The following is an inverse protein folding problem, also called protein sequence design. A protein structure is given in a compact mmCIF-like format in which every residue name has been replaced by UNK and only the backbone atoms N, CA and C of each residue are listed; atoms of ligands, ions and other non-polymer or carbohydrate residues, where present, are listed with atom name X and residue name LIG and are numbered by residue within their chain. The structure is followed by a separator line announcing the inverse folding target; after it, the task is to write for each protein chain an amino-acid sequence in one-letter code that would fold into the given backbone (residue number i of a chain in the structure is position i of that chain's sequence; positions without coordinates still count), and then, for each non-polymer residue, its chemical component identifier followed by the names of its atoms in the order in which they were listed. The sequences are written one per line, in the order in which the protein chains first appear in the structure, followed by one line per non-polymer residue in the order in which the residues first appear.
data_IF_368861274264
#
_entry.id   IF_368861274264
#
_cell.length_a   1.000
_cell.length_b   1.000
_cell.length_c   1.000
_cell.angle_alpha   90.00
_cell.angle_beta   90.00
_cell.angle_gamma   90.00
#
_symmetry.space_group_name_H-M   'P 1'
#
loop_
_entity.id
_entity.type
_entity.pdbx_description
1 polymer ?
#
# COMPACT_ATOMS: atom_id res chain seq x y z
N UNK A 1 -3.14 42.77 -10.10
CA UNK A 1 -3.25 41.60 -10.85
C UNK A 1 -3.46 40.28 -9.59
N UNK A 2 -4.38 39.68 -9.78
CA UNK A 2 -4.57 38.55 -9.23
C UNK A 2 -4.07 37.62 -9.87
N UNK A 3 -2.48 36.84 -8.80
CA UNK A 3 -2.55 35.82 -9.99
C UNK A 3 -3.42 34.42 -9.53
N UNK A 4 -2.88 33.94 -11.18
CA UNK A 4 -3.84 32.82 -10.92
C UNK A 4 -3.77 31.88 -10.02
N UNK A 5 -4.50 30.76 -9.31
CA UNK A 5 -4.58 30.25 -8.45
C UNK A 5 -3.29 29.06 -8.84
N UNK A 6 -2.15 28.69 -8.19
CA UNK A 6 -1.40 28.25 -8.03
C UNK A 6 -2.16 26.80 -8.44
N UNK A 7 -2.24 25.77 -9.35
CA UNK A 7 -3.11 24.68 -9.69
C UNK A 7 -2.17 23.66 -8.52
N UNK A 8 -3.54 22.68 -7.88
CA UNK A 8 -2.87 22.03 -7.07
C UNK A 8 -1.89 21.06 -7.16
N UNK A 9 -1.93 20.38 -8.76
CA UNK A 9 -1.36 19.59 -9.12
C UNK A 9 0.19 20.00 -9.45
N UNK A 10 0.29 21.21 -9.85
CA UNK A 10 1.60 21.71 -9.99
C UNK A 10 2.41 22.05 -8.51
N UNK A 11 1.84 22.51 -7.22
CA UNK A 11 2.16 22.46 -6.30
C UNK A 11 2.77 20.94 -5.67
N UNK A 12 1.70 20.32 -5.38
CA UNK A 12 1.95 19.01 -5.41
C UNK A 12 3.01 18.09 -5.87
N UNK A 13 3.54 17.86 -7.28
CA UNK A 13 4.47 17.63 -7.73
C UNK A 13 5.57 18.83 -7.38
N UNK A 14 5.80 19.65 -7.13
CA UNK A 14 7.29 20.09 -6.79
C UNK A 14 6.87 20.14 -5.21
N UNK A 15 6.29 19.91 -4.48
CA UNK A 15 6.47 19.46 -2.73
C UNK A 15 6.56 18.41 -3.08
N UNK A 16 6.57 16.90 -4.00
CA UNK A 16 6.83 15.81 -4.04
C UNK A 16 8.40 15.77 -4.54
N UNK A 17 8.56 16.64 -5.15
CA UNK A 17 10.37 16.42 -5.80
C UNK A 17 11.14 16.98 -5.03
N UNK A 18 10.50 18.75 -3.75
CA UNK A 18 11.63 18.52 -2.77
C UNK A 18 11.33 17.64 -1.62
N UNK A 19 10.52 17.43 -1.18
CA UNK A 19 10.02 16.00 -0.37
C UNK A 19 11.21 14.88 -0.38
N UNK A 20 11.86 14.53 -2.00
CA UNK A 20 12.50 13.67 -2.39
C UNK A 20 13.83 13.88 -1.90
N UNK A 21 14.21 15.24 -1.86
CA UNK A 21 15.84 15.45 -1.75
C UNK A 21 15.64 15.73 -0.20
N UNK A 22 14.87 15.56 0.95
CA UNK A 22 14.66 15.61 2.15
C UNK A 22 15.45 14.09 2.57
N UNK A 23 15.74 13.86 3.98
CA UNK A 23 16.57 13.13 4.56
C UNK A 23 15.74 12.28 4.95
N UNK A 24 15.78 10.69 4.94
CA UNK A 24 15.03 9.45 4.79
C UNK A 24 14.06 9.27 6.07
N UNK A 25 15.31 10.21 7.21
CA UNK A 25 14.37 10.03 8.57
C UNK A 25 13.22 11.08 8.58
N UNK A 26 13.57 12.02 7.96
CA UNK A 26 12.88 13.61 8.20
C UNK A 26 11.57 13.55 7.85
N UNK A 27 10.59 13.84 8.45
CA UNK A 27 8.65 13.58 8.14
C UNK A 27 8.61 13.87 6.75
N UNK A 28 9.32 15.13 6.34
CA UNK A 28 9.33 15.93 5.25
C UNK A 28 9.21 14.97 4.14
N UNK A 29 10.08 14.23 3.98
CA UNK A 29 10.75 13.14 2.92
C UNK A 29 9.47 12.27 2.60
N UNK A 30 9.90 12.51 1.30
CA UNK A 30 8.62 11.66 -0.35
C UNK A 30 9.00 10.72 -0.55
N UNK A 31 8.80 9.74 -0.13
CA UNK A 31 8.99 8.44 -0.70
C UNK A 31 8.48 8.04 -1.91
N UNK A 32 7.38 7.87 -1.93
CA UNK A 32 6.12 7.20 -2.86
C UNK A 32 5.23 8.47 -3.13
N UNK A 33 4.78 8.46 -4.57
CA UNK A 33 3.29 9.16 -4.92
C UNK A 33 2.65 8.19 -6.20
N UNK A 34 1.28 8.94 -5.89
CA UNK A 34 0.21 8.45 -6.39
C UNK A 34 0.08 9.41 -7.65
N UNK A 35 -0.21 9.04 -8.66
CA UNK A 35 -0.75 9.87 -9.74
C UNK A 35 -1.96 9.62 -10.68
N UNK A 36 -3.47 9.81 -9.86
CA UNK A 36 -4.40 9.62 -11.25
C UNK A 36 -4.11 10.65 -12.63
N UNK A 37 -4.23 9.54 -13.56
CA UNK A 37 -5.06 10.23 -14.96
C UNK A 37 -4.76 9.93 -16.02
N UNK A 38 -5.48 10.27 -16.95
CA UNK A 38 -5.74 10.04 -18.19
C UNK A 38 -5.13 10.12 -19.11
N UNK A 39 -4.60 8.38 -20.22
CA UNK A 39 -3.66 8.81 -21.25
C UNK A 39 -4.40 9.60 -22.12
N UNK A 40 -3.74 10.56 -22.49
CA UNK A 40 -3.92 11.31 -24.10
C UNK A 40 -3.22 10.86 -25.16
N UNK A 41 -3.65 11.50 -26.15
CA UNK A 41 -3.42 10.86 -27.86
C UNK A 41 -1.59 11.47 -28.19
N UNK A 42 -1.41 12.34 -27.31
CA UNK A 42 -0.22 13.49 -27.13
C UNK A 42 0.89 12.37 -26.80
N UNK A 43 2.33 13.17 -27.15
CA UNK A 43 3.76 12.43 -26.78
C UNK A 43 4.44 13.76 -26.44
N UNK A 44 5.11 13.48 -25.97
CA UNK A 44 6.54 14.62 -25.61
C UNK A 44 7.44 14.09 -25.75
N UNK A 45 8.67 14.50 -26.39
CA UNK A 45 10.16 14.47 -26.46
C UNK A 45 11.05 14.96 -25.31
N UNK A 46 11.54 14.16 -24.61
CA UNK A 46 12.36 14.51 -23.43
C UNK A 46 13.67 14.93 -24.01
N UNK A 47 14.46 15.35 -23.18
CA UNK A 47 15.96 15.69 -23.74
C UNK A 47 16.97 14.49 -23.77
N UNK A 48 16.67 13.51 -23.25
CA UNK A 48 17.06 12.87 -24.18
C UNK A 48 16.84 11.75 -25.48
N UNK A 49 15.99 12.66 -25.86
CA UNK A 49 15.08 12.08 -27.28
C UNK A 49 14.51 11.08 -27.44
N UNK A 50 14.62 10.41 -25.78
CA UNK A 50 13.19 9.36 -25.67
C UNK A 50 11.21 10.30 -25.59
N UNK A 51 10.61 9.67 -26.62
CA UNK A 51 9.25 9.88 -26.65
C UNK A 51 7.70 8.95 -25.79
N UNK A 52 7.63 10.02 -25.15
CA UNK A 52 6.40 9.26 -23.86
C UNK A 52 5.38 10.03 -24.12
N UNK A 53 4.81 9.28 -23.60
CA UNK A 53 3.01 9.27 -23.98
C UNK A 53 2.90 10.33 -22.14
N UNK A 54 1.95 11.58 -23.04
CA UNK A 54 1.38 12.64 -22.17
C UNK A 54 0.12 12.13 -21.32
N UNK A 55 -0.04 12.27 -19.60
CA UNK A 55 -1.10 11.69 -18.77
C UNK A 55 -1.74 13.10 -18.46
N UNK A 56 -2.60 12.85 -18.17
CA UNK A 56 -3.50 14.59 -18.25
C UNK A 56 -3.87 14.10 -16.67
N UNK A 57 -2.78 15.00 -15.64
CA UNK A 57 -3.50 14.37 -14.44
C UNK A 57 -4.72 14.86 -13.21
N UNK A 58 -5.36 14.11 -12.62
CA UNK A 58 -6.19 14.85 -12.04
C UNK A 58 -5.50 15.63 -10.58
N UNK A 59 -6.27 16.47 -9.90
CA UNK A 59 -5.88 17.02 -8.56
C UNK A 59 -6.28 16.27 -7.23
N UNK A 60 -7.66 15.13 -7.50
CA UNK A 60 -7.94 14.54 -6.35
C UNK A 60 -7.46 12.75 -6.77
N UNK A 61 -7.00 12.32 -5.61
CA UNK A 61 -6.04 11.43 -5.75
C UNK A 61 -4.73 11.42 -5.95
N UNK A 62 -3.95 12.42 -5.87
CA UNK A 62 -2.56 12.61 -5.76
C UNK A 62 -2.34 13.10 -4.39
N UNK A 63 -1.58 11.62 -4.25
CA UNK A 63 -0.81 11.48 -3.03
C UNK A 63 0.58 11.55 -2.65
N UNK A 64 1.07 12.12 -1.97
CA UNK A 64 2.78 12.09 -0.84
C UNK A 64 3.01 10.68 -0.22
N UNK A 65 3.71 9.99 -0.13
CA UNK A 65 3.85 9.02 1.23
C UNK A 65 5.31 9.40 2.11
N UNK A 66 5.47 8.93 2.77
CA UNK A 66 6.38 8.64 3.75
C UNK A 66 6.82 7.43 4.56
N UNK A 67 7.67 6.58 3.82
CA UNK A 67 7.69 5.16 4.42
C UNK A 67 8.32 5.60 5.63
N UNK A 68 8.41 5.84 6.23
CA UNK A 68 9.77 6.36 7.69
C UNK A 68 8.38 6.57 8.87
N UNK A 69 7.40 7.35 8.37
CA UNK A 69 6.38 7.99 9.17
C UNK A 69 5.49 6.81 9.42
N UNK A 70 5.31 6.10 8.01
CA UNK A 70 4.30 5.13 8.67
C UNK A 70 4.87 3.42 9.18
N UNK A 71 6.01 3.21 8.80
CA UNK A 71 7.39 2.41 9.91
C UNK A 71 7.09 2.73 11.53
N UNK A 72 7.00 4.37 11.51
CA UNK A 72 7.09 4.46 12.90
C UNK A 72 5.36 4.06 13.64
N UNK A 73 4.56 4.53 12.63
CA UNK A 73 3.20 4.19 13.10
C UNK A 73 3.05 2.79 13.10
N UNK A 74 3.13 1.88 12.41
CA UNK A 74 3.19 0.51 13.02
C UNK A 74 3.77 -0.17 13.95
N UNK A 75 5.07 0.48 14.28
CA UNK A 75 5.87 0.25 15.58
C UNK A 75 5.27 0.75 16.70
N UNK A 76 4.76 2.15 16.71
CA UNK A 76 3.96 2.46 17.59
C UNK A 76 3.08 1.41 17.95
N UNK A 77 1.93 1.24 16.99
CA UNK A 77 0.84 0.45 17.28
C UNK A 77 1.10 -1.38 17.74
N UNK A 78 2.44 -1.86 16.88
CA UNK A 78 3.16 -3.05 17.82
C UNK A 78 3.39 -2.85 19.10
N UNK A 79 4.29 -1.80 19.61
CA UNK A 79 4.50 -1.51 21.26
C UNK A 79 3.07 -1.73 22.04
N UNK A 80 2.01 -0.95 21.67
CA UNK A 80 1.08 -0.94 22.18
C UNK A 80 0.04 -1.69 22.50
N UNK A 81 0.13 -2.80 21.53
CA UNK A 81 -0.58 -4.37 21.23
C UNK A 81 0.09 -5.38 22.12
N UNK A 82 1.43 -5.36 22.63
CA UNK A 82 2.44 -5.95 23.18
C UNK A 82 2.35 -5.39 24.67
N UNK A 83 1.95 -4.51 25.33
CA UNK A 83 1.70 -3.88 26.26
C UNK A 83 0.67 -3.99 26.68
N UNK A 84 -0.17 -4.14 25.84
CA UNK A 84 -1.71 -4.41 26.36
C UNK A 84 -1.70 -5.85 27.16
N UNK A 85 -1.17 -6.61 26.22
CA UNK A 85 -1.27 -8.43 26.41
C UNK A 85 -0.21 -8.77 27.45
N UNK A 86 0.67 -7.69 27.98
CA UNK A 86 1.70 -8.23 29.09
C UNK A 86 2.95 -9.01 28.47
N UNK A 87 3.14 -8.68 27.26
CA UNK A 87 4.28 -9.51 26.56
C UNK A 87 5.41 -8.58 26.02
N UNK A 88 6.66 -9.31 26.67
CA UNK A 88 7.95 -8.63 25.94
C UNK A 88 8.71 -9.31 24.96
N UNK A 89 8.60 -8.72 24.00
CA UNK A 89 10.00 -8.91 22.98
C UNK A 89 11.11 -9.29 23.42
N UNK A 90 11.63 -9.63 24.43
CA UNK A 90 12.87 -9.97 24.72
C UNK A 90 13.34 -11.39 24.31
N UNK A 91 14.10 -11.41 23.66
CA UNK A 91 14.91 -12.35 22.92
C UNK A 91 16.14 -12.75 22.34
N UNK A 92 17.48 -12.69 22.67
CA UNK A 92 18.20 -12.96 21.99
C UNK A 92 18.03 -13.01 20.20
N UNK A 93 17.30 -13.61 19.95
CA UNK A 93 17.41 -14.07 18.64
C UNK A 93 15.79 -13.33 17.55
N UNK A 94 15.19 -12.55 18.63
CA UNK A 94 13.86 -11.88 17.53
C UNK A 94 14.72 -11.19 16.04
N UNK A 95 14.16 -11.22 15.12
CA UNK A 95 14.55 -10.26 14.19
C UNK A 95 14.30 -8.71 14.85
N UNK A 96 14.92 -7.55 14.39
CA UNK A 96 14.73 -6.48 15.02
C UNK A 96 13.39 -6.09 13.95
N UNK A 97 12.29 -5.71 14.94
CA UNK A 97 10.75 -5.41 14.02
C UNK A 97 10.64 -4.17 12.89
N UNK A 98 11.44 -3.33 13.27
CA UNK A 98 11.44 -2.58 12.29
C UNK A 98 11.85 -2.68 10.97
N UNK A 99 12.86 -3.35 10.92
CA UNK A 99 13.37 -4.41 9.66
C UNK A 99 12.38 -5.27 9.05
N UNK A 100 11.61 -5.94 9.79
CA UNK A 100 10.61 -6.52 9.63
C UNK A 100 9.98 -5.80 8.40
N UNK A 101 9.36 -4.68 9.43
CA UNK A 101 8.19 -4.00 8.76
C UNK A 101 9.06 -3.52 7.59
N UNK A 102 10.05 -3.06 7.02
CA UNK A 102 10.29 -2.27 6.23
C UNK A 102 10.48 -3.21 4.83
N UNK A 103 11.22 -4.74 5.33
CA UNK A 103 11.72 -5.54 4.07
C UNK A 103 9.73 -5.94 3.78
N UNK A 104 8.53 -5.90 4.53
CA UNK A 104 7.64 -5.90 3.86
C UNK A 104 7.19 -4.37 3.02
N UNK A 105 7.51 -3.61 3.34
CA UNK A 105 6.72 -2.62 2.63
C UNK A 105 7.41 -2.95 1.14
N UNK A 106 8.22 -2.98 1.45
CA UNK A 106 9.40 -3.03 0.21
C UNK A 106 8.81 -4.00 -1.01
N UNK A 107 8.59 -4.67 -0.46
CA UNK A 107 7.53 -6.41 -1.03
C UNK A 107 6.69 -6.05 -1.71
N UNK A 108 6.39 -5.25 -0.67
CA UNK A 108 4.81 -4.59 -1.20
C UNK A 108 4.90 -3.94 -2.42
N UNK A 109 5.71 -2.52 -1.97
CA UNK A 109 5.36 -1.80 -2.76
C UNK A 109 5.93 -2.63 -4.90
N UNK A 110 7.32 -3.82 -4.28
CA UNK A 110 7.90 -4.24 -5.39
C UNK A 110 6.78 -5.59 -6.34
N UNK A 111 5.98 -5.61 -5.34
CA UNK A 111 4.39 -6.63 -5.99
C UNK A 111 3.65 -5.79 -6.60
N UNK A 112 3.17 -4.36 -5.96
CA UNK A 112 2.49 -3.23 -6.52
C UNK A 112 2.85 -2.77 -7.42
N UNK A 113 3.41 -2.18 -7.91
CA UNK A 113 4.45 -1.38 -8.81
C UNK A 113 4.11 -2.20 -10.22
N UNK A 114 3.09 -1.54 -11.15
CA UNK A 114 3.36 -1.42 -12.65
C UNK A 114 2.74 -0.75 -13.17
N UNK A 115 2.24 -0.45 -14.78
CA UNK A 115 2.18 0.53 -15.72
C UNK A 115 0.84 1.40 -15.32
N UNK A 116 -0.23 0.62 -14.26
CA UNK A 116 -1.29 1.36 -13.81
C UNK A 116 -2.01 1.19 -15.18
N UNK A 117 -2.10 0.61 -16.01
CA UNK A 117 -3.20 0.95 -17.75
C UNK A 117 -4.43 -0.45 -17.67
N UNK A 118 -4.19 -1.68 -17.24
CA UNK A 118 -5.04 -2.28 -17.11
C UNK A 118 -5.44 -2.23 -15.78
N UNK A 119 -7.07 -2.77 -15.46
CA UNK A 119 -7.62 -2.68 -14.41
C UNK A 119 -6.93 -3.28 -13.54
N UNK A 120 -6.60 -4.41 -13.74
CA UNK A 120 -6.11 -5.59 -12.42
C UNK A 120 -4.51 -4.59 -11.72
N UNK A 121 -3.89 -3.91 -12.97
CA UNK A 121 -2.89 -3.02 -12.80
C UNK A 121 -3.49 -1.81 -11.87
N UNK A 122 -4.61 -0.98 -12.00
CA UNK A 122 -4.86 -0.25 -11.33
C UNK A 122 -5.29 -0.39 -10.31
N UNK A 123 -5.84 -1.68 -10.35
CA UNK A 123 -6.41 -2.25 -8.72
C UNK A 123 -5.00 -2.58 -7.54
N UNK A 124 -4.14 -3.10 -8.01
CA UNK A 124 -2.82 -3.21 -7.27
C UNK A 124 -2.39 -1.98 -7.13
N UNK A 125 -1.99 -0.71 -7.88
CA UNK A 125 -1.94 0.19 -7.89
C UNK A 125 -2.35 1.38 -6.13
N UNK A 126 -3.71 0.93 -6.81
CA UNK A 126 -4.27 1.59 -5.84
C UNK A 126 -4.46 0.81 -4.33
N UNK A 127 -4.65 -0.52 -4.07
CA UNK A 127 -3.99 -1.17 -3.50
C UNK A 127 -2.96 -0.74 -2.57
N UNK A 128 -1.91 -0.61 -3.12
CA UNK A 128 -0.81 0.04 -2.69
C UNK A 128 -0.93 1.42 -1.94
N UNK A 129 -2.01 2.21 -2.47
CA UNK A 129 -2.18 3.70 -2.01
C UNK A 129 -2.61 3.51 -0.55
N UNK A 130 -3.59 2.68 -0.95
CA UNK A 130 -5.02 1.64 0.22
C UNK A 130 -4.05 1.23 1.45
N UNK A 131 -3.38 0.73 0.84
CA UNK A 131 -2.72 0.15 2.30
C UNK A 131 -1.64 1.31 3.01
N UNK A 132 -0.67 1.89 2.54
CA UNK A 132 -0.41 3.64 3.30
C UNK A 132 -1.66 4.10 3.72
N UNK A 133 -2.82 3.99 3.12
CA UNK A 133 -3.66 4.86 3.55
C UNK A 133 -4.55 4.36 5.25
N UNK A 134 -4.66 2.64 4.63
CA UNK A 134 -5.19 2.40 5.44
C UNK A 134 -4.29 0.54 6.24
N UNK A 135 -3.30 2.19 6.95
CA UNK A 135 -2.16 0.67 7.69
C UNK A 135 -2.80 0.11 9.08
N UNK A 136 -3.93 0.30 9.19
CA UNK A 136 -4.44 -1.01 10.07
C UNK A 136 -4.31 -2.03 9.15
N UNK A 137 -5.18 -1.95 8.43
CA UNK A 137 -5.06 -3.51 8.01
C UNK A 137 -3.75 -4.26 7.66
N UNK A 138 -2.63 -3.95 7.38
CA UNK A 138 -1.41 -3.87 7.27
C UNK A 138 -0.87 -4.40 8.92
N UNK A 139 -1.34 -3.62 9.16
CA UNK A 139 -0.43 -3.91 11.04
C UNK A 139 -0.98 -4.64 11.18
N UNK A 140 -2.55 -5.01 11.38
CA UNK A 140 -3.24 -6.28 11.57
C UNK A 140 -2.80 -7.90 11.06
N UNK A 141 -2.06 -7.55 9.71
CA UNK A 141 -2.30 -8.49 9.39
C UNK A 141 -0.64 -9.64 9.21
N UNK A 142 0.30 -7.93 9.88
CA UNK A 142 1.61 -8.56 10.77
C UNK A 142 1.15 -8.87 11.91
N UNK A 143 0.42 -8.34 12.63
CA UNK A 143 -0.12 -8.99 13.93
C UNK A 143 -1.08 -9.92 13.61
N UNK A 144 -1.46 -10.87 13.05
CA UNK A 144 -2.04 -11.86 12.87
C UNK A 144 -1.83 -13.37 13.52
N UNK A 145 -0.99 -13.36 14.51
CA UNK A 145 -0.32 -14.55 15.13
C UNK A 145 -1.42 -14.44 16.44
N UNK A 146 -2.09 -13.81 16.72
CA UNK A 146 -2.88 -13.56 17.79
C UNK A 146 -4.54 -14.20 16.97
N UNK A 147 -4.77 -14.11 15.88
CA UNK A 147 -5.62 -14.58 15.22
C UNK A 147 -5.90 -16.45 15.25
N UNK A 148 -4.67 -16.37 14.68
CA UNK A 148 -4.31 -17.96 14.20
C UNK A 148 -4.29 -18.85 15.15
N UNK A 149 -4.64 -19.75 16.16
CA UNK A 149 -5.22 -20.80 16.55
C UNK A 149 -3.47 -21.27 17.04
N UNK A 150 -2.62 -21.45 17.89
CA UNK A 150 -1.11 -22.15 18.75
C UNK A 150 -0.48 -21.48 17.68
N UNK A 151 -0.35 -20.36 17.17
CA UNK A 151 0.55 -19.35 17.30
C UNK A 151 0.90 -18.79 18.78
N UNK A 152 2.45 -18.21 18.71
CA UNK A 152 2.68 -17.83 20.02
C UNK A 152 2.85 -16.12 19.28
N UNK A 153 2.69 -15.42 20.38
CA UNK A 153 1.94 -13.80 20.44
C UNK A 153 3.23 -13.20 20.80
N UNK A 154 4.47 -13.70 20.36
CA UNK A 154 6.11 -13.18 19.58
C UNK A 154 6.66 -12.91 18.87
N UNK A 155 6.04 -12.90 17.46
CA UNK A 155 6.42 -13.22 16.16
C UNK A 155 5.41 -12.32 15.04
N UNK A 156 6.25 -12.09 14.10
CA UNK A 156 4.79 -11.47 12.86
C UNK A 156 5.44 -11.74 11.61
N UNK A 157 3.51 -12.47 11.16
CA UNK A 157 3.24 -13.08 10.28
C UNK A 157 4.53 -12.06 8.89
N UNK A 158 4.35 -12.43 7.65
CA UNK A 158 4.69 -12.09 6.84
C UNK A 158 4.48 -12.11 5.41
N UNK A 159 4.57 -11.21 4.47
CA UNK A 159 3.80 -11.21 3.08
C UNK A 159 3.97 -12.57 2.39
N UNK A 160 2.88 -13.37 2.08
CA UNK A 160 3.11 -14.33 1.51
C UNK A 160 2.42 -14.19 -0.06
N UNK A 161 2.04 -13.81 -0.61
CA UNK A 161 1.45 -13.95 -1.76
C UNK A 161 -0.01 -12.10 -2.04
N UNK A 162 0.31 -11.60 -3.54
CA UNK A 162 -1.06 -10.69 -3.47
C UNK A 162 -1.17 -11.22 -4.88
N UNK A 163 -2.44 -11.46 -5.39
CA UNK A 163 -3.61 -11.80 -6.63
C UNK A 163 -4.53 -10.70 -6.67
N UNK A 164 -4.57 -10.78 -7.85
CA UNK A 164 -5.76 -10.04 -8.80
C UNK A 164 -6.87 -10.40 -9.33
N UNK A 165 -8.05 -10.35 -9.24
CA UNK A 165 -9.12 -11.22 -10.16
C UNK A 165 -10.14 -10.37 -10.41
N UNK A 166 -10.74 -10.42 -11.46
CA UNK A 166 -12.03 -9.85 -11.64
C UNK A 166 -13.34 -9.86 -10.50
N UNK A 167 -14.10 -9.16 -10.16
CA UNK A 167 -14.53 -9.58 -8.87
C UNK A 167 -16.22 -9.66 -9.38
N UNK A 168 -16.81 -10.90 -8.82
CA UNK A 168 -18.30 -10.75 -9.31
C UNK A 168 -19.13 -10.45 -8.50
N UNK A 169 -18.73 -9.18 -7.82
CA UNK A 169 -19.42 -8.46 -6.94
C UNK A 169 -19.64 -6.82 -7.70
N UNK A 170 -20.01 -7.03 -9.21
CA UNK A 170 -19.79 -5.28 -9.37
C UNK A 170 -21.43 -5.22 -9.89
N UNK A 171 -21.93 -4.05 -9.80
CA UNK A 171 -23.03 -3.31 -10.70
C UNK A 171 -22.21 -3.62 -12.22
N UNK A 172 -24.08 -3.49 -12.89
CA UNK A 172 -23.51 -3.54 -14.25
C UNK A 172 -23.13 -1.98 -14.71
N UNK A 173 -21.64 -2.23 -15.25
CA UNK A 173 -20.92 -0.83 -16.02
C UNK A 173 -19.73 -0.79 -15.26
N UNK A 174 -19.84 -1.53 -13.83
CA UNK A 174 -18.54 -1.47 -13.11
C UNK A 174 -17.35 -2.17 -13.80
N UNK A 175 -16.05 -2.24 -13.02
CA UNK A 175 -14.91 -2.92 -13.20
C UNK A 175 -14.31 -2.55 -11.96
N UNK A 176 -15.00 -3.53 -11.33
CA UNK A 176 -14.40 -3.83 -9.96
C UNK A 176 -13.32 -5.28 -10.01
N UNK A 177 -12.36 -5.21 -9.71
CA UNK A 177 -11.01 -6.30 -9.12
C UNK A 177 -11.16 -6.16 -7.54
N UNK A 178 -10.89 -7.88 -7.37
CA UNK A 178 -11.09 -8.47 -6.16
C UNK A 178 -9.10 -8.74 -6.11
N UNK A 179 -8.84 -7.32 -4.82
CA UNK A 179 -7.22 -7.69 -4.51
C UNK A 179 -7.02 -8.78 -3.34
N UNK A 180 -6.40 -9.86 -3.19
CA UNK A 180 -6.11 -11.15 -2.23
C UNK A 180 -4.69 -10.39 -1.65
N UNK A 181 -4.51 -10.12 -0.14
CA UNK A 181 -3.47 -10.42 0.11
C UNK A 181 -3.16 -11.01 1.14
N UNK A 182 -1.97 -12.12 1.57
CA UNK A 182 -1.77 -13.33 2.02
C UNK A 182 -0.93 -13.09 3.04
N UNK A 183 -1.02 -13.27 4.44
CA UNK A 183 0.02 -13.61 4.82
C UNK A 183 0.28 -15.05 5.35
N UNK A 184 1.57 -15.20 5.93
CA UNK A 184 1.96 -16.63 6.58
C UNK A 184 2.85 -16.34 7.55
N UNK A 185 2.76 -17.20 8.64
CA UNK A 185 4.00 -18.00 9.60
C UNK A 185 5.15 -17.77 8.66
N UNK A 186 6.02 -17.07 8.92
CA UNK A 186 7.44 -17.69 8.59
C UNK A 186 8.49 -18.38 9.33
N UNK A 187 8.01 -18.80 11.07
CA UNK A 187 8.46 -19.66 11.87
C UNK A 187 7.95 -21.23 11.42
N UNK A 188 6.36 -21.25 11.14
CA UNK A 188 5.70 -22.35 10.85
C UNK A 188 5.05 -22.26 10.16
N UNK A 189 5.46 -23.41 8.98
CA UNK A 189 4.42 -23.14 7.76
C UNK A 189 3.14 -24.08 8.15
N UNK A 190 2.86 -24.80 9.16
CA UNK A 190 1.54 -25.41 9.16
C UNK A 190 0.58 -24.83 9.94
N UNK A 191 0.81 -23.21 10.03
CA UNK A 191 -0.02 -22.57 10.46
C UNK A 191 -0.66 -22.19 9.46
N UNK A 192 -2.46 -21.85 9.84
CA UNK A 192 -2.92 -21.05 9.17
C UNK A 192 -2.41 -19.78 8.32
N UNK A 193 -2.61 -19.81 7.11
CA UNK A 193 -1.97 -18.10 6.49
C UNK A 193 -3.22 -17.22 6.78
N UNK A 194 -3.10 -16.06 7.00
CA UNK A 194 -4.46 -15.23 7.02
C UNK A 194 -4.98 -14.26 5.90
N UNK A 195 -5.55 -14.13 4.86
CA UNK A 195 -5.86 -13.24 4.18
C UNK A 195 -6.75 -12.65 3.93
N UNK A 196 -6.41 -11.29 3.42
CA UNK A 196 -7.21 -10.21 3.52
C UNK A 196 -8.08 -10.01 1.75
N UNK A 197 -9.09 -9.82 1.57
CA UNK A 197 -9.93 -9.21 0.32
C UNK A 197 -10.17 -8.02 0.67
N UNK A 198 -9.89 -7.44 -0.44
CA UNK A 198 -10.20 -5.92 -0.55
C UNK A 198 -10.83 -6.27 -2.18
N UNK A 199 -11.94 -5.15 -2.03
CA UNK A 199 -12.97 -5.37 -3.73
C UNK A 199 -12.54 -3.56 -4.02
N UNK A 200 -11.85 -3.52 -4.93
CA UNK A 200 -11.64 -1.93 -5.90
C UNK A 200 -12.59 -1.57 -7.07
N UNK A 201 -13.24 -0.62 -6.96
CA UNK A 201 -13.71 -0.60 -8.54
C UNK A 201 -13.14 0.59 -9.26
N UNK A 202 -12.50 0.06 -10.30
CA UNK A 202 -11.65 1.24 -10.90
C UNK A 202 -12.12 1.76 -12.31
N UNK A 203 -13.43 1.48 -12.53
CA UNK A 203 -14.14 2.30 -13.69
C UNK A 203 -13.80 3.25 -14.13
N UNK A 204 -13.67 4.44 -12.62
CA UNK A 204 -13.15 5.86 -13.02
C UNK A 204 -11.89 6.40 -12.76
N UNK A 205 -11.25 7.23 -13.14
CA UNK A 205 -9.65 7.85 -12.99
C UNK A 205 -9.88 7.92 -11.57
N UNK A 206 -10.77 7.90 -10.43
CA UNK A 206 -10.28 7.74 -8.73
C UNK A 206 -10.65 6.35 -8.51
N UNK A 207 -10.11 5.22 -8.37
CA UNK A 207 -10.48 4.00 -7.67
C UNK A 207 -11.42 4.44 -6.77
N UNK A 208 -12.22 3.21 -6.07
CA UNK A 208 -13.09 3.43 -4.75
C UNK A 208 -13.14 2.11 -4.03
N UNK A 209 -12.49 2.00 -3.20
CA UNK A 209 -12.94 0.93 -2.33
C UNK A 209 -14.54 0.32 -2.02
N UNK A 210 -14.76 -0.85 -2.48
CA UNK A 210 -16.20 -0.95 -2.29
C UNK A 210 -16.03 -2.13 -0.70
N UNK A 211 -17.22 -2.18 0.20
CA UNK A 211 -17.32 -2.95 1.01
C UNK A 211 -16.27 -2.64 2.45
N UNK A 212 -16.34 -3.07 3.34
CA UNK A 212 -15.16 -3.43 4.67
C UNK A 212 -14.24 -4.30 4.25
N UNK A 213 -12.88 -4.52 4.37
CA UNK A 213 -12.61 -5.47 4.35
C UNK A 213 -12.55 -6.87 4.64
N UNK A 214 -12.79 -7.95 3.85
CA UNK A 214 -13.15 -9.63 4.07
C UNK A 214 -11.64 -10.04 4.36
N UNK A 215 -12.03 -11.05 5.64
CA UNK A 215 -10.79 -11.26 6.51
C UNK A 215 -11.18 -12.94 6.49
N UNK A 216 -10.06 -13.85 6.13
CA UNK A 216 -10.02 -15.39 6.30
C UNK A 216 -9.07 -15.99 6.80
N UNK A 217 -9.10 -17.08 7.70
CA UNK A 217 -8.00 -18.08 8.04
C UNK A 217 -7.64 -18.96 7.30
N UNK A 218 -7.20 -19.35 6.72
CA UNK A 218 -6.96 -20.01 5.78
C UNK A 218 -6.10 -19.29 3.95
N UNK A 219 -5.82 -20.01 3.32
CA UNK A 219 -6.12 -19.87 1.91
C UNK A 219 -7.34 -19.54 1.08
N UNK A 220 -7.29 -18.05 0.42
CA UNK A 220 -8.19 -17.92 -0.42
C UNK A 220 -8.68 -18.76 -1.90
#
# INVERSE_FOLDING_TARGET
MSYPPVSTVYRTFRDAIVGQVEDRQSPAHVSRVSVPGVLTDRTVRLFSGQVVPVVEVRSRGLYTWNEHVFVEAVLTALKKDLERRNVTLEGENQPDPEKTIRAFLDKIYWQFRNLGQSSADRALNFAGTNAFDVGREMAEGMLAANQVPGADDRHLYSLDTITVSKSPFCRPGSDCQDVVITFFDPENDRRANLSFLFTYDVSDELPVSLAPVHKFIGGF
#
